data_IF_121674188759
#
_entry.id   IF_121674188759
#
_cell.length_a   1.000
_cell.length_b   1.000
_cell.length_c   1.000
_cell.angle_alpha   90.00
_cell.angle_beta   90.00
_cell.angle_gamma   90.00
#
_symmetry.space_group_name_H-M   'P 1'
#
loop_
_entity.id
_entity.type
_entity.pdbx_description
1 polymer ?
#
# COMPACT_ATOMS: atom_id res chain seq x y z
N UNK A 1 18.14 -2.21 7.83
CA UNK A 1 18.17 -2.92 5.89
C UNK A 1 16.84 -2.36 5.26
N UNK A 2 17.02 -1.94 4.18
CA UNK A 2 15.65 -1.27 3.79
C UNK A 2 14.99 -2.21 3.01
N UNK A 3 13.38 -2.63 3.19
CA UNK A 3 12.71 -3.30 2.81
C UNK A 3 12.57 -3.45 1.49
N UNK A 4 12.93 -4.51 0.84
CA UNK A 4 12.66 -5.08 -0.38
C UNK A 4 11.36 -5.11 -1.02
N UNK A 5 10.72 -4.31 -1.92
CA UNK A 5 9.67 -4.65 -2.45
C UNK A 5 9.53 -4.85 -3.65
N UNK A 6 8.68 -6.23 -3.85
CA UNK A 6 8.68 -7.01 -5.56
C UNK A 6 7.37 -6.64 -5.97
N UNK A 7 6.51 -6.23 -7.05
CA UNK A 7 5.17 -6.34 -7.46
C UNK A 7 4.87 -8.00 -8.46
N UNK A 8 3.92 -8.36 -7.99
CA UNK A 8 4.32 -10.01 -8.45
C UNK A 8 3.36 -9.76 -9.88
N UNK A 9 3.02 -10.82 -10.39
CA UNK A 9 2.00 -10.59 -11.75
C UNK A 9 0.65 -10.70 -11.35
N UNK A 10 0.50 -11.34 -10.51
CA UNK A 10 -1.46 -11.22 -9.87
C UNK A 10 -1.34 -9.64 -8.74
N UNK A 11 -1.29 -8.69 -8.83
CA UNK A 11 -1.21 -7.75 -8.56
C UNK A 11 -1.52 -7.65 -6.81
N UNK A 12 -0.09 -7.70 -6.42
CA UNK A 12 0.57 -7.85 -4.85
C UNK A 12 2.12 -7.58 -4.89
N UNK A 13 1.80 -7.10 -3.43
CA UNK A 13 4.02 -6.74 -3.25
C UNK A 13 4.19 -8.12 -2.24
N UNK A 14 5.10 -8.85 -2.95
CA UNK A 14 5.94 -9.71 -1.82
C UNK A 14 4.79 -10.97 -1.73
N UNK A 15 3.89 -11.66 -2.40
CA UNK A 15 3.18 -12.82 -2.47
C UNK A 15 2.13 -12.10 -1.99
N UNK A 16 2.03 -10.92 -1.55
CA UNK A 16 0.29 -10.43 -0.80
C UNK A 16 -0.75 -9.82 -2.28
N UNK A 17 -1.59 -11.23 -2.45
CA UNK A 17 -2.42 -11.18 -3.29
C UNK A 17 -3.92 -10.72 -2.93
N UNK A 18 -4.00 -10.93 -1.84
CA UNK A 18 -5.36 -10.54 -0.78
C UNK A 18 -5.11 -9.90 0.04
N UNK A 19 -5.84 -9.42 0.83
CA UNK A 19 -5.52 -8.52 2.39
C UNK A 19 -6.17 -9.43 2.99
N UNK A 20 -5.03 -9.45 4.36
CA UNK A 20 -4.70 -9.95 5.48
C UNK A 20 -3.61 -9.61 5.94
N UNK A 21 -3.66 -9.09 7.79
CA UNK A 21 -3.38 -8.49 8.36
C UNK A 21 -2.60 -9.41 8.40
N UNK A 22 -2.37 -10.87 8.65
CA UNK A 22 -1.68 -11.84 9.49
C UNK A 22 -0.41 -12.25 8.13
N UNK A 23 -0.87 -12.09 6.74
CA UNK A 23 0.01 -12.09 5.95
C UNK A 23 1.25 -11.05 5.94
N UNK A 24 0.71 -9.67 5.79
CA UNK A 24 1.27 -8.68 5.50
C UNK A 24 2.65 -8.91 7.21
N UNK A 25 2.51 -9.23 8.49
CA UNK A 25 3.41 -9.49 9.40
C UNK A 25 4.35 -10.82 8.76
N UNK A 26 3.58 -11.83 8.71
CA UNK A 26 4.50 -13.13 7.95
C UNK A 26 5.44 -12.92 6.66
N UNK A 27 5.00 -11.71 5.76
CA UNK A 27 5.54 -11.77 4.82
C UNK A 27 6.63 -10.68 4.77
N UNK A 28 6.78 -9.82 5.94
CA UNK A 28 7.75 -8.25 5.90
C UNK A 28 8.40 -8.47 7.49
N UNK A 29 7.93 -9.36 8.18
CA UNK A 29 8.16 -9.63 9.62
C UNK A 29 7.95 -8.29 10.49
N UNK A 30 7.74 -8.31 11.49
CA UNK A 30 7.42 -7.54 12.74
C UNK A 30 8.10 -5.97 12.24
N UNK A 31 6.84 -4.89 12.12
CA UNK A 31 7.16 -3.54 11.62
C UNK A 31 8.05 -2.50 12.71
N UNK A 32 8.84 -1.81 12.32
CA UNK A 32 9.21 -0.65 13.40
C UNK A 32 7.94 0.05 14.37
N UNK A 33 7.42 0.09 13.90
CA UNK A 33 6.03 0.84 14.51
C UNK A 33 4.76 0.18 14.30
N UNK A 34 3.33 -0.02 14.76
CA UNK A 34 2.30 0.35 14.09
C UNK A 34 1.46 1.31 14.85
N UNK A 35 0.75 2.07 13.95
CA UNK A 35 -0.53 3.05 14.35
C UNK A 35 -1.56 2.53 14.07
N UNK A 36 -2.79 2.68 15.07
CA UNK A 36 -3.81 2.52 14.51
C UNK A 36 -4.69 3.74 15.13
N UNK A 37 -5.55 3.82 14.39
CA UNK A 37 -6.76 5.14 14.66
C UNK A 37 -8.03 4.70 14.23
N UNK A 38 -8.81 5.25 15.23
CA UNK A 38 -10.59 5.26 15.46
C UNK A 38 -10.81 6.02 14.67
N UNK A 39 -11.39 6.46 13.55
CA UNK A 39 -12.13 7.32 13.13
C UNK A 39 -13.79 7.65 12.75
N UNK A 40 -14.56 8.12 14.09
CA UNK A 40 -15.72 8.16 14.05
C UNK A 40 -16.62 8.96 13.49
N UNK A 41 -16.31 10.09 12.60
CA UNK A 41 -16.39 10.81 11.68
C UNK A 41 -16.24 9.85 10.39
N UNK A 42 -15.20 8.81 9.67
CA UNK A 42 -15.03 8.17 8.99
C UNK A 42 -15.84 7.00 9.03
N UNK A 43 -16.00 6.34 10.27
CA UNK A 43 -16.79 5.32 10.08
C UNK A 43 -15.35 4.18 9.79
N UNK A 44 -14.56 4.60 10.18
CA UNK A 44 -13.44 3.70 9.96
C UNK A 44 -12.00 3.46 11.28
N UNK A 45 -11.50 2.18 10.95
CA UNK A 45 -10.90 1.57 11.44
C UNK A 45 -9.11 1.65 10.50
N UNK A 46 -8.03 2.39 10.62
CA UNK A 46 -7.28 2.83 10.04
C UNK A 46 -5.74 1.97 11.05
N UNK A 47 -4.77 1.28 9.95
CA UNK A 47 -3.63 0.29 10.71
C UNK A 47 -2.63 0.62 9.75
N UNK A 48 -1.95 1.31 10.55
CA UNK A 48 -0.30 1.74 9.39
C UNK A 48 0.53 0.94 10.19
N UNK A 49 1.31 -0.15 9.02
CA UNK A 49 2.85 -0.41 9.85
C UNK A 49 3.93 0.22 9.18
N UNK A 50 4.70 0.43 9.78
CA UNK A 50 6.05 1.28 9.41
C UNK A 50 7.16 0.19 9.67
N UNK A 51 7.40 0.53 7.84
CA UNK A 51 9.31 -0.82 7.90
C UNK A 51 10.17 0.55 7.32
N UNK A 52 11.26 -0.12 7.16
CA UNK A 52 12.21 1.07 6.76
C UNK A 52 11.96 0.79 4.95
N UNK A 53 11.77 1.78 4.90
CA UNK A 53 11.68 1.72 3.27
C UNK A 53 9.90 1.98 2.73
N UNK A 54 9.40 1.13 3.45
CA UNK A 54 7.95 0.83 3.52
C UNK A 54 6.81 0.63 4.17
N UNK A 55 5.53 1.76 3.77
CA UNK A 55 4.45 1.91 4.69
C UNK A 55 3.50 1.03 4.27
N UNK A 56 2.45 0.04 5.05
CA UNK A 56 1.80 -0.93 4.80
C UNK A 56 0.24 -0.39 5.57
N UNK A 57 -0.80 0.63 4.68
CA UNK A 57 -1.83 1.12 5.16
C UNK A 57 -3.24 0.26 4.88
N UNK A 58 -3.76 0.07 5.94
CA UNK A 58 -5.18 -1.15 5.89
C UNK A 58 -6.06 0.10 6.42
N UNK A 59 -7.52 -0.05 5.46
CA UNK A 59 -8.04 0.44 6.21
C UNK A 59 -9.46 -0.44 5.92
N UNK A 60 -10.23 -0.54 7.11
CA UNK A 60 -11.50 -0.59 7.76
C UNK A 60 -12.58 -0.26 7.58
N UNK A 61 -13.81 -0.44 6.84
CA UNK A 61 -15.09 1.13 6.64
C UNK A 61 -16.26 -0.07 7.45
N UNK A 62 -17.04 1.00 7.88
CA UNK A 62 -18.37 0.55 8.64
C UNK A 62 -19.45 1.73 8.06
N UNK A 63 -20.31 1.22 7.00
CA UNK A 63 -21.34 2.12 6.25
C UNK A 63 -22.19 2.26 7.21
N UNK A 64 -22.84 1.37 8.16
CA UNK A 64 -23.71 1.28 9.40
C UNK A 64 -23.11 1.82 10.76
N UNK A 65 -24.01 2.69 11.49
CA UNK A 65 -23.64 2.61 12.97
C UNK A 65 -23.21 1.11 13.66
N UNK A 66 -23.37 -0.08 13.26
CA UNK A 66 -23.36 -1.07 13.71
C UNK A 66 -22.08 -1.35 13.77
N UNK A 67 -20.90 -0.93 14.22
CA UNK A 67 -19.22 -1.03 14.22
C UNK A 67 -19.25 -2.68 14.22
N UNK A 68 -19.74 -3.74 15.12
CA UNK A 68 -19.34 -4.89 14.79
C UNK A 68 -19.50 -5.53 13.31
N UNK A 69 -19.97 -4.65 12.13
CA UNK A 69 -19.85 -5.27 10.99
C UNK A 69 -19.40 -4.82 10.04
N UNK A 70 -17.80 -4.53 10.25
CA UNK A 70 -17.27 -3.71 9.07
C UNK A 70 -18.09 -4.30 7.24
N UNK A 71 -17.46 -4.05 6.41
CA UNK A 71 -18.53 -3.85 5.27
C UNK A 71 -17.60 -3.73 4.22
N UNK A 72 -16.06 -2.89 4.41
CA UNK A 72 -15.71 -3.35 2.96
C UNK A 72 -13.92 -2.51 4.26
N UNK A 73 -12.82 -3.08 3.07
CA UNK A 73 -11.81 -3.20 3.47
C UNK A 73 -10.54 -3.01 1.84
N UNK A 74 -9.62 -2.16 2.65
CA UNK A 74 -8.70 -1.67 1.84
C UNK A 74 -7.33 -1.88 1.79
N UNK A 75 -5.94 -2.44 0.76
CA UNK A 75 -4.79 -2.07 1.28
C UNK A 75 -3.98 -1.45 -0.16
N UNK A 76 -3.00 -0.69 0.94
CA UNK A 76 -1.61 -0.18 0.02
C UNK A 76 -0.69 -0.36 0.73
N UNK A 77 0.34 0.04 -0.35
CA UNK A 77 1.63 -0.12 0.20
C UNK A 77 2.25 0.78 -0.32
N UNK A 78 3.03 2.38 0.20
CA UNK A 78 3.76 3.02 -0.08
C UNK A 78 5.11 2.82 -0.28
N UNK A 79 6.14 2.83 -0.86
CA UNK A 79 7.00 2.35 -0.88
C UNK A 79 8.13 3.01 -1.22
N UNK A 80 9.46 3.36 -1.19
CA UNK A 80 10.58 3.99 -1.54
C UNK A 80 11.24 3.43 -2.88
N UNK A 81 11.10 2.22 -2.53
CA UNK A 81 11.66 1.35 -4.63
C UNK A 81 11.17 0.17 -4.56
N UNK A 82 10.63 -0.33 -5.64
CA UNK A 82 10.15 -1.23 -6.18
C UNK A 82 10.72 -1.90 -7.19
N UNK A 83 10.97 -3.45 -7.43
CA UNK A 83 11.41 -4.26 -8.40
C UNK A 83 9.89 -4.27 -9.45
N UNK A 84 10.34 -4.43 -10.57
CA UNK A 84 9.48 -4.37 -12.04
C UNK A 84 10.11 -5.78 -13.02
N UNK A 85 10.18 -6.78 -12.23
CA UNK A 85 10.81 -7.90 -13.22
C UNK A 85 12.22 -7.25 -13.06
N UNK A 86 12.92 -7.32 -14.13
CA UNK A 86 14.12 -6.85 -14.54
C UNK A 86 14.32 -5.14 -14.64
N UNK A 87 13.34 -4.67 -14.14
CA UNK A 87 13.63 -3.08 -14.02
C UNK A 87 13.55 -2.87 -12.70
N UNK A 88 13.58 -1.74 -12.24
CA UNK A 88 13.42 -0.97 -10.69
C UNK A 88 13.04 0.23 -11.17
N UNK A 89 12.23 0.70 -9.91
CA UNK A 89 12.04 2.00 -9.83
C UNK A 89 11.88 2.75 -8.29
N UNK A 90 12.41 3.93 -7.86
CA UNK A 90 12.85 4.74 -6.71
C UNK A 90 11.91 5.99 -6.48
N UNK A 91 12.05 6.63 -5.59
CA UNK A 91 12.05 7.77 -5.20
C UNK A 91 13.25 8.57 -5.50
N UNK A 92 13.36 9.28 -5.74
CA UNK A 92 14.43 10.56 -7.04
C UNK A 92 14.27 9.83 -8.58
N UNK A 93 13.92 9.40 -8.74
CA UNK A 93 14.30 8.95 -10.26
C UNK A 93 13.43 9.74 -11.55
N UNK A 94 13.81 9.98 -12.51
CA UNK A 94 13.00 11.13 -13.36
C UNK A 94 11.86 10.32 -14.01
N UNK A 95 10.89 11.02 -14.27
CA UNK A 95 9.70 10.44 -14.44
C UNK A 95 9.48 9.85 -15.97
N UNK A 96 10.46 10.75 -16.87
CA UNK A 96 10.51 10.41 -18.13
C UNK A 96 11.36 8.84 -18.53
N UNK A 97 11.90 8.10 -17.45
CA UNK A 97 12.72 7.07 -16.94
C UNK A 97 11.75 6.22 -16.72
N UNK A 98 11.06 6.22 -15.48
CA UNK A 98 9.81 5.22 -14.61
C UNK A 98 8.79 5.21 -15.36
N UNK A 99 8.03 5.90 -16.75
CA UNK A 99 6.73 5.48 -17.28
C UNK A 99 7.22 4.56 -18.30
N UNK A 100 8.16 4.75 -19.07
CA UNK A 100 8.43 3.36 -19.84
C UNK A 100 9.21 1.66 -19.28
N UNK A 101 9.54 2.01 -18.20
CA UNK A 101 9.68 0.58 -17.40
C UNK A 101 8.64 0.18 -16.66
N UNK A 102 7.19 0.82 -16.01
CA UNK A 102 6.31 0.26 -15.94
C UNK A 102 5.56 0.19 -17.18
N UNK A 103 4.75 0.55 -18.37
CA UNK A 103 4.59 -0.10 -19.62
C UNK A 103 4.99 -0.93 -19.96
N UNK A 104 6.58 -1.72 -19.96
CA UNK A 104 6.62 -2.55 -20.09
C UNK A 104 6.60 -3.44 -19.43
N UNK A 105 6.57 -3.64 -18.54
CA UNK A 105 6.13 -4.36 -16.77
C UNK A 105 4.53 -4.72 -17.43
N UNK A 106 3.68 -3.99 -17.08
CA UNK A 106 2.31 -4.11 -17.46
C UNK A 106 2.29 -4.55 -18.85
N UNK A 107 2.83 -4.43 -19.92
CA UNK A 107 2.56 -5.01 -20.98
C UNK A 107 2.93 -6.50 -21.08
N UNK A 108 3.84 -7.10 -20.30
CA UNK A 108 4.64 -8.51 -19.83
C UNK A 108 3.89 -9.04 -19.42
N UNK A 109 3.07 -8.26 -18.55
CA UNK A 109 2.13 -9.09 -17.67
C UNK A 109 0.65 -9.02 -18.43
N UNK A 110 0.45 -9.31 -19.15
CA UNK A 110 -1.12 -8.61 -20.23
C UNK A 110 -1.89 -7.91 -19.00
N UNK A 111 -1.62 -6.81 -18.51
CA UNK A 111 -2.20 -5.82 -17.64
C UNK A 111 -2.58 -4.21 -18.17
N UNK A 112 -3.78 -3.47 -18.34
CA UNK A 112 -3.80 -2.52 -18.48
C UNK A 112 -2.73 -1.45 -18.60
N UNK A 113 -2.14 -0.82 -20.13
CA UNK A 113 -1.00 0.19 -20.35
C UNK A 113 -1.61 1.60 -20.16
N UNK A 114 -2.76 1.51 -20.20
CA UNK A 114 -3.54 3.34 -20.34
C UNK A 114 -2.88 3.35 -19.15
N UNK A 115 -3.09 5.08 -18.82
CA UNK A 115 -3.01 5.63 -17.31
C UNK A 115 -3.37 6.49 -17.21
N UNK A 116 -4.08 7.49 -16.16
CA UNK A 116 -4.79 8.94 -16.15
C UNK A 116 -3.33 9.54 -15.13
N UNK A 117 -3.66 10.65 -16.18
CA UNK A 117 -2.69 11.85 -15.79
C UNK A 117 -3.17 13.49 -14.93
N UNK A 118 -2.23 13.62 -13.82
CA UNK A 118 -3.11 14.54 -13.45
C UNK A 118 -2.02 15.27 -12.51
N UNK A 119 -1.55 16.55 -12.53
CA UNK A 119 -0.87 17.71 -12.37
C UNK A 119 -1.58 18.61 -12.08
N UNK A 120 -0.86 19.88 -11.15
CA UNK A 120 -0.96 21.19 -10.69
C UNK A 120 0.34 22.01 -10.97
N UNK A 121 0.84 22.98 -9.87
CA UNK A 121 2.05 23.90 -10.56
C UNK A 121 3.27 23.10 -9.85
N UNK A 122 3.34 22.35 -8.93
CA UNK A 122 4.05 21.73 -8.49
C UNK A 122 4.39 20.40 -8.27
N UNK A 123 3.62 19.68 -8.54
CA UNK A 123 3.02 17.98 -8.21
C UNK A 123 2.75 17.50 -9.17
N UNK A 124 2.22 16.03 -9.35
CA UNK A 124 1.26 15.56 -9.87
C UNK A 124 1.48 13.84 -9.81
N UNK A 125 0.85 13.19 -10.72
CA UNK A 125 0.68 11.84 -10.17
C UNK A 125 0.34 11.33 -11.66
N UNK A 126 0.63 9.84 -11.89
CA UNK A 126 0.52 8.81 -12.89
C UNK A 126 -0.44 7.80 -12.24
N UNK A 127 -1.72 7.41 -12.84
CA UNK A 127 -2.36 6.41 -11.98
C UNK A 127 -2.28 4.69 -13.36
N UNK A 128 -1.71 4.03 -12.86
CA UNK A 128 -1.56 2.98 -14.02
C UNK A 128 -2.57 2.06 -13.53
N UNK A 129 -2.91 0.93 -14.80
CA UNK A 129 -3.78 -0.35 -13.88
C UNK A 129 -5.20 -0.15 -13.56
N UNK A 130 -5.62 0.78 -13.62
CA UNK A 130 -6.86 0.83 -12.96
C UNK A 130 -6.89 1.67 -11.89
N UNK A 131 -5.54 2.19 -11.29
CA UNK A 131 -5.43 3.28 -10.38
C UNK A 131 -4.87 2.09 -9.50
N UNK A 132 -4.06 0.96 -9.40
CA UNK A 132 -3.58 -0.05 -8.38
C UNK A 132 -1.80 0.41 -8.47
N UNK A 133 -1.48 1.00 -9.37
CA UNK A 133 -0.22 1.78 -9.73
C UNK A 133 -0.33 2.82 -9.77
N UNK A 134 0.17 3.84 -8.47
CA UNK A 134 0.39 5.41 -8.44
C UNK A 134 1.51 6.04 -8.39
N UNK A 135 2.28 7.15 -9.17
CA UNK A 135 3.37 7.36 -9.11
C UNK A 135 3.53 8.67 -8.96
N UNK A 136 3.53 9.30 -7.69
CA UNK A 136 3.54 10.51 -7.40
C UNK A 136 5.13 11.45 -8.04
N UNK A 137 4.90 12.75 -8.54
CA UNK A 137 6.14 13.15 -8.76
C UNK A 137 6.06 14.88 -8.08
N UNK A 138 7.18 15.53 -7.77
CA UNK A 138 7.47 16.32 -7.82
C UNK A 138 7.64 17.39 -9.00
N UNK A 139 7.96 19.03 -9.43
CA UNK A 139 8.22 19.21 -10.63
C UNK A 139 9.50 20.04 -9.80
N UNK A 140 10.61 19.15 -10.37
CA UNK A 140 11.95 20.34 -9.76
C UNK A 140 12.75 20.63 -10.83
N UNK A 141 12.17 22.94 -11.19
CA UNK A 141 13.28 22.84 -12.42
C UNK A 141 11.98 22.74 -13.93
N UNK A 142 13.49 22.08 -14.80
CA UNK A 142 12.63 21.43 -16.01
C UNK A 142 12.69 19.44 -15.87
N UNK A 143 12.53 19.10 -14.89
CA UNK A 143 12.62 17.69 -14.40
C UNK A 143 11.03 17.06 -13.46
N UNK A 144 10.40 16.18 -14.01
CA UNK A 144 9.69 15.52 -13.06
C UNK A 144 9.95 14.21 -12.34
N UNK A 145 10.38 14.32 -10.54
CA UNK A 145 11.16 13.77 -9.80
C UNK A 145 9.74 12.41 -9.08
N UNK A 146 10.25 11.25 -9.26
CA UNK A 146 9.75 10.19 -8.26
C UNK A 146 9.72 11.03 -6.80
N UNK A 147 8.56 11.56 -6.01
CA UNK A 147 8.78 11.75 -4.54
C UNK A 147 7.76 10.23 -4.37
N UNK A 148 6.61 9.57 -4.82
CA UNK A 148 6.40 8.72 -4.16
C UNK A 148 5.79 7.69 -5.12
N UNK A 149 5.58 6.25 -4.74
CA UNK A 149 5.12 4.96 -5.33
C UNK A 149 4.14 4.01 -4.20
N UNK A 150 3.14 4.14 -4.88
CA UNK A 150 1.74 3.76 -3.71
C UNK A 150 1.35 2.35 -4.79
N UNK A 151 1.29 1.16 -4.27
CA UNK A 151 0.36 0.15 -5.09
C UNK A 151 -0.68 -0.04 -3.87
N UNK A 152 -1.90 -0.61 -4.83
CA UNK A 152 -3.49 -0.56 -3.76
C UNK A 152 -3.61 -2.08 -4.52
N UNK A 153 -4.36 -2.65 -4.01
CA UNK A 153 -5.16 -4.02 -3.97
C UNK A 153 -6.38 -3.65 -4.11
N UNK A 154 -7.12 -4.33 -5.09
CA UNK A 154 -8.29 -3.75 -5.33
C UNK A 154 -9.15 -4.03 -3.80
N UNK A 155 -10.22 -3.22 -3.72
CA UNK A 155 -11.24 -2.85 -2.87
C UNK A 155 -11.63 -4.51 -2.66
N UNK A 156 -11.94 -4.93 -1.06
CA UNK A 156 -13.09 -6.28 -1.01
C UNK A 156 -13.82 -6.02 -0.34
N UNK A 157 -15.13 -6.07 -0.23
CA UNK A 157 -16.22 -6.38 0.28
C UNK A 157 -15.93 -7.27 1.12
N UNK A 158 -16.51 -7.22 2.74
CA UNK A 158 -15.97 -7.99 3.22
C UNK A 158 -17.52 -8.79 3.76
N UNK A 159 -17.87 -10.30 3.39
CA UNK A 159 -18.56 -11.01 3.65
C UNK A 159 -18.62 -11.83 4.61
N UNK A 160 -20.39 -11.78 4.98
CA UNK A 160 -20.75 -12.22 6.28
C UNK A 160 -19.72 -13.42 6.99
N UNK A 161 -19.22 -14.45 6.49
CA UNK A 161 -18.33 -15.52 6.57
C UNK A 161 -16.86 -14.98 7.30
N UNK A 162 -16.56 -14.13 6.78
CA UNK A 162 -14.92 -13.15 6.88
C UNK A 162 -14.95 -12.47 8.64
N UNK A 163 -15.71 -13.54 9.71
CA UNK A 163 -16.03 -12.86 11.25
C UNK A 163 -14.40 -12.49 11.63
N UNK A 164 -13.52 -13.50 10.98
CA UNK A 164 -12.25 -13.27 11.37
C UNK A 164 -11.42 -11.81 11.45
N UNK A 165 -11.76 -10.94 10.28
CA UNK A 165 -11.48 -9.59 10.57
C UNK A 165 -10.95 -8.95 11.70
N UNK A 166 -12.31 -9.00 12.16
CA UNK A 166 -11.96 -8.15 13.59
C UNK A 166 -11.12 -8.96 14.94
N UNK A 167 -10.82 -10.64 14.73
CA UNK A 167 -10.01 -10.92 15.82
C UNK A 167 -8.52 -10.81 15.12
N UNK A 168 -8.24 -10.75 13.82
CA UNK A 168 -6.98 -10.17 12.87
C UNK A 168 -6.66 -8.59 13.91
N UNK A 169 -7.60 -7.94 13.50
CA UNK A 169 -7.35 -6.85 14.47
C UNK A 169 -6.89 -6.51 16.21
N UNK A 170 -7.42 -7.28 17.09
CA UNK A 170 -7.27 -7.73 18.06
C UNK A 170 -5.73 -8.21 18.20
N UNK A 171 -5.26 -9.37 17.40
CA UNK A 171 -3.91 -9.90 17.74
C UNK A 171 -3.27 -8.78 17.20
N UNK A 172 -3.38 -7.70 16.06
CA UNK A 172 -2.21 -6.70 15.46
C UNK A 172 -2.12 -5.37 17.27
N UNK A 173 -3.62 -5.63 17.63
CA UNK A 173 -3.72 -4.92 18.71
C UNK A 173 -2.49 -5.35 20.16
N UNK A 174 -2.81 -6.37 20.21
CA UNK A 174 -1.62 -6.73 20.88
C UNK A 174 0.00 -7.25 20.85
N UNK A 175 0.02 -7.42 19.57
CA UNK A 175 1.07 -7.31 18.81
C UNK A 175 1.70 -5.76 18.80
N UNK A 176 1.55 -4.73 18.61
CA UNK A 176 1.62 -3.40 19.38
C UNK A 176 2.00 -3.12 20.18
N UNK A 177 1.17 -3.27 21.16
CA UNK A 177 1.71 -3.36 22.70
C UNK A 177 3.08 -4.09 22.99
N UNK A 178 3.31 -5.34 22.71
CA UNK A 178 4.54 -5.94 22.68
C UNK A 178 5.73 -4.92 21.92
N UNK A 179 5.54 -4.53 20.51
CA UNK A 179 6.54 -3.81 20.24
C UNK A 179 6.55 -2.20 21.49
N UNK A 180 5.45 -1.98 21.71
CA UNK A 180 5.48 -0.62 22.08
C UNK A 180 6.25 -1.04 23.80
N UNK A 181 6.25 -2.00 24.08
CA UNK A 181 6.51 -2.51 25.72
C UNK A 181 8.24 -2.75 25.79
N UNK A 182 8.87 -3.65 24.12
CA UNK A 182 10.60 -3.61 23.93
C UNK A 182 10.87 -1.90 24.06
N UNK A 183 10.91 -1.57 23.22
CA UNK A 183 10.99 -0.10 23.03
C UNK A 183 11.21 0.73 23.93
N UNK A 184 10.35 0.84 25.23
CA UNK A 184 10.42 1.65 26.51
C UNK A 184 10.89 0.85 27.41
N UNK A 185 11.83 -0.20 27.44
CA UNK A 185 12.66 -0.85 28.31
C UNK A 185 14.42 -0.63 28.09
#
# INVERSE_FOLDING_TARGET
MMTETFINETYGINGITRISLKKIIKVFSFPNEINIKFSNKKKSIDIKFIYDGLEVYYMLYFFSENIEKPEYQTLYFDVKYIHLNDDSIKIGDEIKTVIPKIKKYLKRNKKNINFEYDEDKYTGRYLFDNKNIDIFFEKCRNKKIVDGIMISLPYEDILPENKDILNEIEDIIEIKNKIDNFFWK
#
